data_IF_351541597001
#
_entry.id   IF_351541597001
#
_cell.length_a   1.000
_cell.length_b   1.000
_cell.length_c   1.000
_cell.angle_alpha   90.00
_cell.angle_beta   90.00
_cell.angle_gamma   90.00
#
_symmetry.space_group_name_H-M   'P 1'
#
loop_
_entity.id
_entity.type
_entity.pdbx_description
1 polymer ?
#
# COMPACT_ATOMS: atom_id res chain seq x y z
N UNK A 1 -18.51 -8.02 13.71
CA UNK A 1 -19.14 -9.58 12.94
C UNK A 1 -19.92 -8.42 11.88
N UNK A 2 -21.02 -7.69 12.76
CA UNK A 2 -22.25 -7.50 12.31
C UNK A 2 -21.96 -5.79 11.16
N UNK A 3 -20.83 -5.37 11.12
CA UNK A 3 -20.14 -4.57 9.92
C UNK A 3 -19.43 -5.20 8.24
N UNK A 4 -19.78 -6.44 8.21
CA UNK A 4 -19.63 -6.89 7.43
C UNK A 4 -21.13 -7.74 6.47
N UNK A 5 -22.21 -7.32 7.68
CA UNK A 5 -23.34 -7.82 6.95
C UNK A 5 -23.53 -7.07 5.36
N UNK A 6 -23.33 -7.37 4.34
CA UNK A 6 -24.00 -7.01 2.96
C UNK A 6 -23.13 -6.46 2.46
N UNK A 7 -21.55 -6.86 2.42
CA UNK A 7 -20.13 -6.64 1.65
C UNK A 7 -20.38 -7.80 0.86
N UNK A 8 -20.12 -7.99 -0.31
CA UNK A 8 -19.49 -8.50 -1.27
C UNK A 8 -18.75 -9.16 -1.34
N UNK A 9 -18.12 -10.22 -1.78
CA UNK A 9 -16.68 -11.11 -1.85
C UNK A 9 -15.73 -9.95 -2.51
N UNK A 10 -15.86 -9.65 -3.41
CA UNK A 10 -15.44 -8.46 -3.83
C UNK A 10 -14.70 -6.82 -2.75
N UNK A 11 -16.06 -6.54 -2.59
CA UNK A 11 -15.37 -5.45 -1.30
C UNK A 11 -14.67 -5.60 -0.42
N UNK A 12 -15.12 -7.24 0.34
CA UNK A 12 -14.24 -7.79 1.45
C UNK A 12 -12.98 -7.88 1.47
N UNK A 13 -12.22 -8.47 -0.42
CA UNK A 13 -11.11 -8.73 -0.62
C UNK A 13 -10.09 -7.42 -0.53
N UNK A 14 -11.08 -6.33 -1.41
CA UNK A 14 -10.69 -4.69 -1.23
C UNK A 14 -10.40 -4.38 0.02
N UNK A 15 -10.88 -4.29 0.99
CA UNK A 15 -11.00 -4.00 2.42
C UNK A 15 -9.80 -4.86 2.86
N UNK A 16 -9.69 -6.05 2.66
CA UNK A 16 -8.27 -6.81 3.02
C UNK A 16 -6.97 -6.17 2.65
N UNK A 17 -7.00 -6.01 1.36
CA UNK A 17 -6.26 -5.77 0.18
C UNK A 17 -5.34 -4.01 1.06
N UNK A 18 -6.55 -3.33 1.09
CA UNK A 18 -6.23 -1.83 1.68
C UNK A 18 -5.81 -2.13 3.16
N UNK A 19 -6.03 -3.40 4.30
CA UNK A 19 -5.14 -3.44 5.14
C UNK A 19 -3.95 -4.02 5.36
N UNK A 20 -4.03 -4.62 4.46
CA UNK A 20 -2.57 -5.37 3.79
C UNK A 20 -1.14 -4.21 3.43
N UNK A 21 -2.04 -3.57 2.62
CA UNK A 21 -1.16 -2.44 2.29
C UNK A 21 -1.00 -1.51 3.54
N UNK A 22 -2.20 -0.94 4.30
CA UNK A 22 -1.59 0.05 5.79
C UNK A 22 -0.81 -0.63 6.42
N UNK A 23 -1.07 -1.97 6.79
CA UNK A 23 -0.02 -2.82 7.59
C UNK A 23 2.04 -2.85 7.00
N UNK A 24 2.07 -3.15 5.56
CA UNK A 24 3.54 -3.18 5.09
C UNK A 24 3.91 -1.92 5.06
N UNK A 25 3.13 -0.56 4.59
CA UNK A 25 3.86 0.74 4.85
C UNK A 25 4.02 1.46 6.09
N UNK A 26 3.38 0.50 6.91
CA UNK A 26 3.82 0.73 8.85
C UNK A 26 2.69 2.00 9.14
N UNK A 27 1.61 2.23 8.42
CA UNK A 27 0.84 3.24 8.76
C UNK A 27 -0.62 2.62 9.78
N UNK A 28 -0.85 1.43 10.04
CA UNK A 28 -1.25 0.69 11.14
C UNK A 28 -0.76 0.88 12.56
N UNK A 29 1.06 0.46 12.21
CA UNK A 29 1.53 0.92 13.69
C UNK A 29 1.75 2.29 13.93
N UNK A 30 1.48 3.47 12.99
CA UNK A 30 1.61 5.33 13.57
C UNK A 30 0.15 5.29 13.78
N UNK A 31 -1.14 4.77 13.15
CA UNK A 31 -2.32 4.97 14.26
C UNK A 31 -2.56 4.10 15.42
N UNK A 32 -2.17 3.57 15.50
CA UNK A 32 -1.46 2.35 17.17
C UNK A 32 -1.06 3.78 17.95
N UNK A 33 -0.33 3.94 17.49
CA UNK A 33 0.93 5.07 18.28
C UNK A 33 -0.11 6.08 18.74
N UNK A 34 -0.89 6.60 17.56
CA UNK A 34 -1.57 7.95 17.99
C UNK A 34 -2.89 7.64 18.54
N UNK A 35 -3.63 6.22 19.46
CA UNK A 35 -3.98 5.75 19.81
C UNK A 35 -5.78 5.77 19.38
N UNK A 36 -5.57 5.35 17.89
CA UNK A 36 -6.93 5.18 17.20
C UNK A 36 -6.85 3.38 16.95
N UNK A 37 -8.19 3.41 17.79
CA UNK A 37 -9.04 2.11 17.97
C UNK A 37 -9.13 1.32 16.50
N UNK A 38 -9.35 0.27 16.91
CA UNK A 38 -9.40 -0.76 15.72
C UNK A 38 -11.03 -0.61 15.15
N UNK A 39 -12.17 -0.10 15.65
CA UNK A 39 -13.63 -0.04 15.47
C UNK A 39 -13.20 1.25 14.76
N UNK A 40 -12.46 2.45 15.21
CA UNK A 40 -11.96 3.64 14.20
C UNK A 40 -11.56 3.35 12.59
N UNK A 41 -10.24 2.25 12.79
CA UNK A 41 -9.71 2.41 11.59
C UNK A 41 -10.57 1.18 10.61
N UNK A 42 -11.50 0.06 11.03
CA UNK A 42 -12.13 -0.11 10.62
C UNK A 42 -13.37 0.50 9.81
N UNK A 43 -13.81 1.53 10.84
CA UNK A 43 -14.97 2.35 10.03
C UNK A 43 -14.64 3.52 9.22
N UNK A 44 -13.50 3.99 9.25
CA UNK A 44 -12.79 4.68 8.24
C UNK A 44 -12.57 3.84 6.78
N UNK A 45 -11.44 2.70 6.70
CA UNK A 45 -12.01 2.21 5.38
C UNK A 45 -12.73 1.34 4.68
N UNK A 46 -13.95 0.96 5.59
CA UNK A 46 -14.61 -0.13 5.39
C UNK A 46 -15.51 0.56 4.47
N UNK A 47 -16.03 2.10 4.18
CA UNK A 47 -16.23 2.22 2.92
C UNK A 47 -15.51 3.25 1.45
N UNK A 48 -13.98 3.09 1.98
CA UNK A 48 -12.88 3.61 1.02
C UNK A 48 -12.95 2.48 0.07
N UNK A 49 -12.49 2.51 -1.08
CA UNK A 49 -11.48 1.63 -2.19
C UNK A 49 -10.61 1.76 -2.02
N UNK A 50 -9.60 1.36 -2.49
CA UNK A 50 -8.42 1.77 -3.07
C UNK A 50 -8.26 2.52 -4.04
N UNK A 51 -8.13 3.66 -3.93
CA UNK A 51 -8.32 4.72 -4.75
C UNK A 51 -6.80 5.53 -5.24
N UNK A 52 -6.76 5.75 -6.36
CA UNK A 52 -5.09 6.93 -6.48
C UNK A 52 -5.21 7.69 -5.74
N UNK A 53 -5.93 8.31 -4.87
CA UNK A 53 -5.62 9.77 -3.76
C UNK A 53 -4.77 8.42 -2.59
N UNK A 54 -5.14 7.43 -2.51
CA UNK A 54 -4.37 6.26 -1.10
C UNK A 54 -3.51 5.74 -1.58
N UNK A 55 -3.51 5.41 -3.11
CA UNK A 55 -2.22 4.94 -3.45
C UNK A 55 -1.04 6.34 -3.54
N UNK A 56 -1.08 7.23 -4.10
CA UNK A 56 -0.57 8.42 -4.40
C UNK A 56 -0.17 8.57 -2.60
N UNK A 57 -0.65 9.07 -1.69
CA UNK A 57 -0.08 9.28 -0.32
C UNK A 57 0.84 8.04 0.19
N UNK A 58 0.48 6.53 -0.13
CA UNK A 58 1.30 5.71 0.30
C UNK A 58 2.71 5.97 -0.77
N UNK A 59 2.14 6.32 -2.03
CA UNK A 59 3.59 6.94 -2.65
C UNK A 59 4.64 8.02 -2.00
N UNK A 60 4.18 8.63 -1.70
CA UNK A 60 4.89 10.17 -1.14
C UNK A 60 5.49 9.36 0.35
N UNK A 61 4.85 8.71 1.09
CA UNK A 61 5.22 8.35 2.67
C UNK A 61 6.79 7.28 1.98
N UNK A 62 6.69 6.52 0.94
CA UNK A 62 7.59 5.97 0.35
C UNK A 62 8.57 6.66 -0.35
N UNK A 63 8.31 7.81 -0.88
CA UNK A 63 9.40 8.97 -1.58
C UNK A 63 10.48 9.68 -0.13
N UNK A 64 9.20 9.72 0.73
CA UNK A 64 10.17 10.54 2.07
C UNK A 64 10.89 9.40 2.54
N UNK A 65 10.53 7.89 2.85
CA UNK A 65 11.63 7.24 3.35
C UNK A 65 12.87 7.17 2.27
N UNK A 66 12.67 6.92 1.24
CA UNK A 66 13.94 7.32 0.33
C UNK A 66 14.53 8.01 0.83
N UNK A 67 14.45 9.58 0.72
CA UNK A 67 15.21 10.80 1.44
C UNK A 67 15.65 10.48 2.45
N UNK A 68 15.38 9.74 3.14
CA UNK A 68 15.89 9.35 4.38
C UNK A 68 16.95 8.73 4.74
N UNK A 69 16.84 7.16 3.66
CA UNK A 69 17.16 6.45 3.36
C UNK A 69 17.50 5.81 2.54
N UNK A 70 18.74 6.67 1.05
CA UNK A 70 18.68 6.25 -0.26
C UNK A 70 18.76 4.94 -0.08
N UNK A 71 18.27 4.39 -1.36
CA UNK A 71 18.39 3.16 -2.25
C UNK A 71 17.09 2.13 -0.99
N UNK A 72 16.50 2.44 -0.50
CA UNK A 72 15.12 1.52 0.14
C UNK A 72 14.57 1.42 -0.88
N UNK A 73 13.92 2.35 -1.63
CA UNK A 73 12.09 2.41 -2.55
C UNK A 73 13.20 1.57 -3.50
N UNK A 74 14.40 1.29 -4.29
CA UNK A 74 14.88 0.30 -4.85
C UNK A 74 14.67 -1.07 -5.04
N UNK A 75 15.48 -0.86 -3.80
CA UNK A 75 15.06 -2.24 -3.12
C UNK A 75 13.87 -2.98 -2.46
N UNK A 76 12.82 -2.06 -2.09
CA UNK A 76 11.70 -2.42 -2.06
C UNK A 76 10.91 -3.00 -2.96
N UNK A 77 11.17 -2.25 -4.55
CA UNK A 77 10.51 -2.73 -5.48
C UNK A 77 11.10 -4.13 -6.17
N UNK A 78 12.24 -4.32 -5.65
CA UNK A 78 13.12 -5.53 -6.35
C UNK A 78 12.39 -6.58 -5.11
N UNK A 79 12.22 -6.40 -4.15
CA UNK A 79 11.21 -6.92 -3.44
C UNK A 79 9.67 -7.61 -3.83
N UNK A 80 9.09 -6.49 -4.21
CA UNK A 80 7.62 -6.49 -4.30
C UNK A 80 7.71 -7.29 -5.39
N UNK A 81 8.74 -6.66 -6.49
CA UNK A 81 8.24 -7.72 -7.76
C UNK A 81 8.86 -9.14 -7.87
N UNK A 82 9.15 -10.03 -6.85
CA UNK A 82 10.01 -10.84 -6.61
C UNK A 82 8.79 -11.28 -5.78
N UNK A 83 8.45 -10.66 -4.94
CA UNK A 83 7.25 -11.34 -3.65
C UNK A 83 5.94 -11.67 -5.09
N UNK A 84 5.50 -10.96 -5.98
CA UNK A 84 4.49 -10.93 -7.04
C UNK A 84 4.47 -12.00 -8.08
N UNK A 85 5.94 -12.48 -8.72
CA UNK A 85 6.22 -13.24 -9.41
C UNK A 85 5.95 -15.00 -8.61
N UNK A 86 6.61 -14.81 -7.30
CA UNK A 86 6.49 -16.11 -6.27
C UNK A 86 4.50 -16.12 -6.25
N UNK A 87 4.17 -15.53 -6.13
CA UNK A 87 2.79 -15.47 -5.56
C UNK A 87 1.70 -16.43 -7.13
N UNK A 88 1.95 -15.51 -8.51
CA UNK A 88 1.86 -15.75 -9.56
C UNK A 88 1.95 -17.56 -9.77
N UNK A 89 3.08 -17.73 -9.71
CA UNK A 89 3.92 -19.08 -9.73
C UNK A 89 3.39 -20.21 -8.85
N UNK A 90 2.85 -19.45 -7.82
CA UNK A 90 1.92 -20.77 -6.77
C UNK A 90 0.63 -20.16 -6.81
N UNK A 91 0.13 -19.87 -7.79
CA UNK A 91 -1.70 -19.76 -8.18
C UNK A 91 -1.89 -18.76 -6.84
N UNK A 92 -1.42 -18.13 -5.99
CA UNK A 92 -1.90 -17.36 -4.86
C UNK A 92 -2.78 -16.04 -5.65
N UNK A 93 -3.14 -15.16 -4.56
CA UNK A 93 -4.11 -14.20 -4.74
C UNK A 93 -2.81 -13.00 -4.84
N UNK A 94 -3.35 -12.34 -5.95
CA UNK A 94 -2.21 -11.53 -6.90
C UNK A 94 -2.44 -10.04 -6.28
N UNK A 95 -3.51 -9.34 -5.96
CA UNK A 95 -3.88 -7.42 -5.78
C UNK A 95 -2.94 -7.52 -4.55
N UNK A 96 -2.71 -7.86 -3.66
CA UNK A 96 -1.61 -7.25 -2.87
C UNK A 96 -0.12 -7.00 -3.35
N UNK A 97 0.42 -8.06 -3.48
CA UNK A 97 1.78 -8.06 -4.12
C UNK A 97 1.92 -6.80 -5.25
N UNK A 98 0.38 -7.09 -6.48
CA UNK A 98 0.14 -5.88 -7.52
C UNK A 98 0.46 -4.55 -7.17
N UNK A 99 -0.66 -4.45 -5.79
CA UNK A 99 -0.82 -2.91 -4.87
C UNK A 99 0.58 -2.74 -5.30
N UNK A 100 1.32 -3.28 -4.10
CA UNK A 100 2.85 -3.15 -3.36
C UNK A 100 3.74 -2.70 -4.31
N UNK A 101 3.64 -3.13 -5.99
CA UNK A 101 4.38 -2.96 -6.82
C UNK A 101 4.18 -1.71 -7.67
N UNK A 102 2.73 -1.36 -7.94
CA UNK A 102 2.45 -0.46 -8.29
C UNK A 102 2.57 0.87 -7.98
N UNK A 103 2.37 1.27 -6.06
CA UNK A 103 2.76 2.11 -6.01
C UNK A 103 4.16 2.77 -5.20
N UNK A 104 4.96 1.51 -5.53
CA UNK A 104 6.06 1.37 -5.10
C UNK A 104 7.09 1.80 -6.39
N UNK A 105 6.18 1.68 -8.15
CA UNK A 105 6.99 2.04 -9.22
C UNK A 105 6.63 3.71 -9.27
N UNK A 106 5.25 3.92 -8.85
CA UNK A 106 4.75 5.37 -8.91
C UNK A 106 5.38 6.13 -7.92
N UNK A 107 5.84 5.91 -6.77
CA UNK A 107 7.16 6.42 -5.52
C UNK A 107 8.47 6.25 -6.60
N UNK A 108 8.84 5.63 -7.83
CA UNK A 108 10.12 5.62 -8.11
C UNK A 108 10.24 7.05 -9.31
N UNK A 109 8.77 6.74 -10.29
CA UNK A 109 8.43 7.55 -10.91
C UNK A 109 8.75 9.33 -10.82
N UNK A 110 8.38 9.17 -9.58
CA UNK A 110 7.64 10.68 -9.28
C UNK A 110 8.98 11.20 -9.00
N UNK A 111 10.01 10.05 -8.43
CA UNK A 111 11.47 10.89 -8.17
C UNK A 111 12.23 10.83 -9.13
N UNK A 112 12.07 10.25 -10.35
CA UNK A 112 12.55 10.75 -11.91
C UNK A 112 12.53 11.38 -12.20
N UNK A 113 10.88 12.18 -12.49
CA UNK A 113 10.34 12.87 -13.08
C UNK A 113 10.89 14.71 -12.30
N UNK A 114 11.15 14.06 -10.75
CA UNK A 114 11.35 15.83 -10.16
C UNK A 114 12.89 15.92 -10.11
N UNK A 115 13.29 14.68 -10.36
CA UNK A 115 15.06 14.84 -10.58
C UNK A 115 15.32 15.24 -12.14
N UNK A 116 14.89 14.80 -13.32
CA UNK A 116 14.97 15.46 -14.23
C UNK A 116 14.32 17.28 -14.55
N UNK A 117 13.48 17.78 -13.65
CA UNK A 117 13.71 18.75 -13.72
C UNK A 117 14.84 19.85 -12.96
N UNK A 118 15.35 19.21 -12.32
CA UNK A 118 16.66 19.80 -11.48
C UNK A 118 18.25 19.85 -12.09
N UNK A 119 18.24 18.98 -13.35
CA UNK A 119 19.09 18.91 -14.16
C UNK A 119 19.38 19.60 -15.25
#
# INVERSE_FOLDING_TARGET
>A
LETNKGRTMLEFQELMTVFQLLHWNGSLKAMRERQCSRQEVVAHYSNRSLDDEMRQQMALDWIERENENPGLLSRELAIAERELETARLAGRELRFPKEKKDILQMAHNQLNVGSNINS
#
